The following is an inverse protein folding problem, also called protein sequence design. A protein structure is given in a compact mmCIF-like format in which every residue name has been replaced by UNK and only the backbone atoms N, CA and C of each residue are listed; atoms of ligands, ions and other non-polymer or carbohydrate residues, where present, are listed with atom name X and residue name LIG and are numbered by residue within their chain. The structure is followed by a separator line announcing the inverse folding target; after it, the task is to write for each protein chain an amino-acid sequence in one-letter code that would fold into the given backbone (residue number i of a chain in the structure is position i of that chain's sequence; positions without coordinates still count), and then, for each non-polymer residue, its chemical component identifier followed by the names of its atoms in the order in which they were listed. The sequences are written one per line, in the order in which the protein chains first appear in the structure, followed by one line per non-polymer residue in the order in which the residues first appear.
data_IF_168147434912
#
_entry.id   IF_168147434912
#
_cell.length_a   1.000
_cell.length_b   1.000
_cell.length_c   1.000
_cell.angle_alpha   90.00
_cell.angle_beta   90.00
_cell.angle_gamma   90.00
#
_symmetry.space_group_name_H-M   'P 1'
#
loop_
_entity.id
_entity.type
_entity.pdbx_description
1 polymer ?
#
# COMPACT_ATOMS: atom_id res chain seq x y z
N UNK A 1 35.48 54.33 -12.27
CA UNK A 1 36.16 54.78 -13.23
C UNK A 1 34.88 54.60 -14.76
N UNK A 2 34.38 55.44 -15.85
CA UNK A 2 33.46 56.23 -15.35
C UNK A 2 32.08 56.29 -16.47
N UNK A 3 31.26 56.35 -16.07
CA UNK A 3 30.08 56.89 -16.63
C UNK A 3 30.58 57.76 -18.13
N UNK A 4 29.08 57.99 -18.76
CA UNK A 4 27.28 57.66 -18.99
C UNK A 4 27.46 57.81 -20.18
N UNK A 5 26.14 58.26 -20.44
CA UNK A 5 25.19 59.32 -21.45
C UNK A 5 23.65 58.74 -21.92
N UNK A 6 22.72 58.64 -21.29
CA UNK A 6 21.68 60.01 -21.61
C UNK A 6 21.23 59.90 -23.52
N UNK A 7 20.09 59.80 -22.87
CA UNK A 7 18.91 60.61 -23.26
C UNK A 7 18.10 60.18 -24.52
N UNK A 8 16.75 60.33 -24.72
CA UNK A 8 16.31 61.79 -25.39
C UNK A 8 14.25 61.30 -24.90
N UNK A 9 13.84 61.94 -24.44
CA UNK A 9 12.46 62.16 -25.10
C UNK A 9 12.11 62.67 -26.17
N UNK A 10 10.69 61.83 -26.52
CA UNK A 10 10.09 62.49 -27.62
C UNK A 10 8.41 62.93 -27.17
N UNK A 11 8.25 63.82 -26.83
CA UNK A 11 6.72 64.00 -26.85
C UNK A 11 6.04 64.40 -28.03
N UNK A 12 4.72 63.90 -28.58
CA UNK A 12 3.66 64.39 -29.31
C UNK A 12 2.28 64.03 -29.17
N UNK A 13 1.98 65.08 -29.56
CA UNK A 13 0.67 65.61 -29.01
C UNK A 13 -0.36 64.89 -30.06
N UNK A 14 -1.59 65.38 -29.02
CA UNK A 14 -2.78 65.33 -29.25
C UNK A 14 -3.86 65.22 -30.79
N UNK A 15 -4.57 64.66 -31.00
CA UNK A 15 -5.42 64.36 -31.56
C UNK A 15 -7.28 63.69 -31.78
N UNK A 16 -7.69 64.42 -30.99
CA UNK A 16 -9.09 64.25 -30.85
C UNK A 16 -9.71 64.02 -31.91
N UNK A 17 -10.60 63.03 -31.96
CA UNK A 17 -11.56 62.55 -33.23
C UNK A 17 -12.92 62.45 -32.51
N UNK A 18 -13.94 62.89 -32.33
CA UNK A 18 -15.43 62.19 -31.12
C UNK A 18 -16.05 61.55 -32.63
N UNK A 19 -16.15 60.07 -32.75
CA UNK A 19 -16.99 59.76 -33.77
C UNK A 19 -18.09 58.76 -32.31
N UNK A 20 -19.36 59.59 -33.07
CA UNK A 20 -20.78 59.34 -32.05
C UNK A 20 -21.10 57.62 -32.96
N UNK A 21 -21.17 56.37 -32.43
CA UNK A 21 -21.63 55.75 -32.63
C UNK A 21 -22.56 55.36 -32.02
N UNK A 22 -23.86 54.85 -32.56
CA UNK A 22 -25.56 54.48 -32.57
C UNK A 22 -25.22 52.73 -31.99
N UNK A 23 -25.69 52.99 -30.44
CA UNK A 23 -25.98 51.61 -29.75
C UNK A 23 -27.00 51.02 -30.19
N UNK A 24 -26.66 49.86 -30.45
CA UNK A 24 -27.61 48.40 -31.33
C UNK A 24 -27.65 48.26 -29.99
N UNK A 25 -29.17 47.40 -29.95
CA UNK A 25 -29.24 46.81 -28.37
C UNK A 25 -29.11 45.33 -28.70
N UNK A 26 -27.92 44.98 -27.90
CA UNK A 26 -27.62 43.47 -27.74
C UNK A 26 -28.34 42.41 -27.21
N UNK A 27 -28.95 41.72 -28.10
CA UNK A 27 -29.92 40.44 -28.02
C UNK A 27 -29.31 39.69 -27.03
N UNK A 28 -29.37 39.48 -25.81
CA UNK A 28 -29.28 38.31 -24.95
C UNK A 28 -28.85 36.98 -25.46
N UNK A 29 -27.84 36.15 -25.63
CA UNK A 29 -27.24 35.17 -26.11
C UNK A 29 -28.16 34.30 -24.85
N UNK A 30 -28.46 32.90 -25.35
CA UNK A 30 -29.08 31.85 -24.14
C UNK A 30 -27.90 31.27 -23.65
N UNK A 31 -28.52 31.86 -22.11
CA UNK A 31 -27.09 30.41 -21.20
C UNK A 31 -27.03 29.31 -21.16
N UNK A 32 -26.10 28.99 -21.91
CA UNK A 32 -25.57 27.66 -22.09
C UNK A 32 -25.60 26.48 -20.77
N UNK A 33 -25.85 25.51 -20.67
CA UNK A 33 -26.20 24.54 -19.77
C UNK A 33 -24.64 24.64 -18.70
N UNK A 34 -25.02 25.25 -17.50
CA UNK A 34 -24.39 25.02 -16.68
C UNK A 34 -23.38 24.07 -16.48
N UNK A 35 -21.69 24.05 -16.55
CA UNK A 35 -20.96 23.13 -16.41
C UNK A 35 -20.82 22.44 -14.99
N UNK A 36 -21.67 21.48 -14.70
CA UNK A 36 -21.13 20.91 -13.61
C UNK A 36 -19.99 20.30 -13.18
N UNK A 37 -19.69 21.03 -12.43
CA UNK A 37 -17.48 21.12 -12.00
C UNK A 37 -17.90 19.51 -10.85
N UNK A 38 -18.51 18.26 -11.41
CA UNK A 38 -18.18 17.47 -10.57
C UNK A 38 -16.57 17.51 -9.61
N UNK A 39 -17.10 18.32 -7.82
CA UNK A 39 -16.11 18.01 -7.50
C UNK A 39 -15.05 16.61 -7.21
N UNK A 40 -14.04 16.92 -7.82
CA UNK A 40 -13.27 15.33 -7.48
C UNK A 40 -13.41 14.51 -6.25
N UNK A 41 -13.74 13.39 -5.83
CA UNK A 41 -13.49 13.17 -4.65
C UNK A 41 -12.36 13.41 -3.83
N UNK A 42 -12.38 14.38 -2.74
CA UNK A 42 -10.98 14.62 -1.87
C UNK A 42 -10.51 13.12 -1.46
N UNK A 43 -9.07 12.87 -2.10
CA UNK A 43 -8.82 11.73 -1.38
C UNK A 43 -8.34 12.18 0.00
N UNK A 44 -8.89 10.83 0.70
CA UNK A 44 -8.09 11.30 2.26
C UNK A 44 -6.82 10.87 2.12
N UNK A 45 -5.90 11.69 2.93
CA UNK A 45 -4.30 11.91 2.98
C UNK A 45 -4.36 10.61 3.63
N UNK A 46 -3.25 9.27 3.47
CA UNK A 46 -3.06 8.26 4.03
C UNK A 46 -2.59 8.65 5.69
N UNK A 47 -2.85 8.19 6.51
CA UNK A 47 -1.69 8.42 7.91
C UNK A 47 -2.07 7.06 8.15
N UNK A 48 -1.24 7.27 9.64
CA UNK A 48 -0.99 5.91 10.82
C UNK A 48 -2.02 5.05 11.10
N UNK A 49 -3.07 5.35 10.94
CA UNK A 49 -4.64 4.92 11.70
C UNK A 49 -4.69 3.56 10.85
N UNK A 50 -4.50 2.45 11.98
CA UNK A 50 -4.45 0.88 11.59
C UNK A 50 -3.41 0.36 10.81
N UNK A 51 -2.24 0.58 11.21
CA UNK A 51 -0.70 0.79 10.94
C UNK A 51 -0.27 -0.05 12.81
N UNK A 52 0.36 -1.02 12.70
CA UNK A 52 1.23 -0.88 13.71
C UNK A 52 2.92 -1.49 13.33
N UNK A 53 3.36 -0.93 14.95
CA UNK A 53 4.65 -1.55 14.68
C UNK A 53 5.01 -2.72 15.55
N UNK A 54 5.90 -3.66 14.86
CA UNK A 54 6.00 -4.83 15.33
C UNK A 54 7.90 -4.41 15.70
N UNK A 55 8.29 -5.55 16.73
CA UNK A 55 10.06 -5.64 17.28
C UNK A 55 10.45 -5.92 15.88
N UNK A 56 10.28 -6.13 14.35
CA UNK A 56 11.48 -6.35 13.43
C UNK A 56 11.14 -5.63 12.53
N UNK A 57 9.68 -5.69 12.33
CA UNK A 57 9.18 -5.42 10.86
C UNK A 57 7.95 -4.15 10.95
N UNK A 58 7.17 -3.97 9.91
CA UNK A 58 5.50 -3.05 9.98
C UNK A 58 4.73 -4.42 9.79
N UNK A 59 3.40 -3.73 10.49
CA UNK A 59 1.99 -4.26 10.08
C UNK A 59 1.17 -3.08 9.96
N UNK A 60 -0.08 -4.37 9.83
CA UNK A 60 -1.12 -3.42 9.81
C UNK A 60 -2.65 -4.10 10.23
N UNK A 61 -3.80 -3.92 11.25
CA UNK A 61 -4.97 -3.71 11.80
C UNK A 61 -5.61 -4.13 10.24
N UNK A 62 -6.35 -4.72 9.86
CA UNK A 62 -6.69 -5.55 8.53
C UNK A 62 -8.08 -6.24 8.52
N UNK A 63 -8.79 -5.42 7.52
CA UNK A 63 -10.51 -6.77 7.84
C UNK A 63 -11.02 -6.78 6.23
N UNK A 64 -11.65 -8.17 6.47
CA UNK A 64 -12.01 -8.07 5.27
C UNK A 64 -13.27 -7.68 4.60
N UNK A 65 -13.40 -7.69 3.38
CA UNK A 65 -15.37 -7.13 3.15
C UNK A 65 -16.64 -7.42 4.21
N UNK A 66 -16.06 -8.81 4.55
CA UNK A 66 -17.17 -9.62 5.29
C UNK A 66 -17.16 -9.27 6.93
N UNK A 67 -15.85 -8.68 7.11
CA UNK A 67 -15.62 -8.81 8.82
C UNK A 67 -16.70 -8.02 9.29
N UNK A 68 -16.98 -8.39 10.43
CA UNK A 68 -18.13 -7.72 11.49
C UNK A 68 -17.24 -7.19 12.47
N UNK A 69 -17.67 -6.05 13.39
CA UNK A 69 -17.43 -5.23 14.33
C UNK A 69 -16.59 -5.85 15.34
N UNK A 70 -17.57 -7.46 15.79
CA UNK A 70 -17.10 -8.32 16.74
C UNK A 70 -16.52 -9.12 16.35
N UNK A 71 -15.81 -9.52 14.97
CA UNK A 71 -14.94 -10.59 14.84
C UNK A 71 -13.62 -10.26 15.57
N UNK A 72 -12.75 -11.36 15.83
CA UNK A 72 -11.80 -11.35 15.98
C UNK A 72 -10.54 -10.37 15.15
N UNK A 73 -9.65 -9.43 15.52
CA UNK A 73 -9.27 -8.73 14.71
C UNK A 73 -8.20 -9.41 14.44
N UNK A 74 -8.15 -8.82 12.87
CA UNK A 74 -6.41 -9.76 11.98
C UNK A 74 -5.69 -8.56 12.15
N UNK A 75 -4.44 -8.85 12.12
CA UNK A 75 -3.20 -8.38 11.71
C UNK A 75 -2.32 -8.69 10.73
N UNK A 76 -1.81 -7.98 9.90
CA UNK A 76 -0.99 -8.30 8.46
C UNK A 76 0.30 -8.34 9.02
N UNK A 77 1.41 -8.55 8.41
CA UNK A 77 2.44 -8.69 8.11
C UNK A 77 3.24 -9.85 7.28
N UNK A 78 4.40 -9.51 6.57
CA UNK A 78 5.02 -10.54 6.10
C UNK A 78 5.22 -12.08 6.40
N UNK A 79 5.49 -12.97 6.00
CA UNK A 79 6.02 -14.09 6.23
C UNK A 79 7.09 -14.17 6.93
N UNK A 80 8.22 -13.66 5.96
CA UNK A 80 9.87 -13.60 6.95
C UNK A 80 9.99 -12.48 7.96
N UNK A 81 8.29 -11.52 8.21
CA UNK A 81 8.66 -11.28 9.63
C UNK A 81 8.21 -12.13 10.62
N UNK A 82 8.01 -13.48 10.75
CA UNK A 82 7.21 -14.00 11.69
C UNK A 82 8.32 -14.25 13.16
N UNK A 83 7.56 -14.33 14.24
CA UNK A 83 8.13 -14.62 15.28
C UNK A 83 9.38 -15.46 15.48
N UNK A 84 8.57 -16.76 14.59
CA UNK A 84 9.35 -18.43 14.70
C UNK A 84 10.31 -18.28 13.90
N UNK A 85 10.53 -17.42 13.33
CA UNK A 85 11.65 -17.68 12.02
C UNK A 85 10.84 -17.75 10.56
N UNK A 86 11.44 -17.43 9.54
CA UNK A 86 10.86 -17.38 8.14
C UNK A 86 10.23 -18.66 7.56
N UNK A 87 9.46 -18.90 7.44
CA UNK A 87 8.69 -20.16 6.86
C UNK A 87 9.52 -20.76 5.54
N UNK A 88 10.05 -21.76 5.49
CA UNK A 88 10.90 -22.70 4.52
C UNK A 88 9.95 -22.33 3.26
N UNK A 89 11.04 -22.55 1.97
CA UNK A 89 10.33 -22.50 0.89
C UNK A 89 9.29 -23.50 0.84
N UNK A 90 8.05 -23.65 0.05
CA UNK A 90 6.92 -24.52 0.57
C UNK A 90 5.45 -24.83 1.53
N UNK A 91 6.50 -23.97 2.41
CA UNK A 91 5.95 -24.44 3.82
C UNK A 91 4.76 -23.05 3.57
N UNK A 92 3.90 -23.76 4.95
CA UNK A 92 2.23 -23.06 5.08
C UNK A 92 2.11 -23.60 6.15
N UNK A 93 1.88 -22.07 6.90
CA UNK A 93 1.85 -22.51 8.90
C UNK A 93 0.23 -22.28 8.41
N UNK A 94 -0.43 -23.05 9.58
CA UNK A 94 -2.22 -22.73 9.73
C UNK A 94 -2.24 -22.93 11.20
N UNK A 95 -3.20 -21.85 11.87
CA UNK A 95 -3.59 -22.45 13.27
C UNK A 95 -2.19 -22.42 14.17
N UNK A 96 -1.25 -21.87 13.69
CA UNK A 96 -0.11 -21.83 14.98
C UNK A 96 0.03 -21.08 16.42
N UNK A 97 -0.39 -21.30 18.12
CA UNK A 97 -0.58 -20.39 18.80
C UNK A 97 0.56 -19.18 18.86
N UNK A 98 0.32 -18.35 19.14
CA UNK A 98 0.87 -16.86 19.25
C UNK A 98 0.48 -16.12 20.20
N UNK A 99 0.74 -15.47 20.92
CA UNK A 99 1.35 -14.04 21.78
C UNK A 99 2.16 -13.03 21.14
N UNK A 100 2.10 -12.97 20.08
CA UNK A 100 3.08 -11.75 19.89
C UNK A 100 2.09 -9.98 19.96
N UNK A 101 3.18 -9.36 20.20
CA UNK A 101 2.26 -8.08 20.74
C UNK A 101 2.63 -7.17 19.78
N UNK A 102 1.64 -6.30 19.24
CA UNK A 102 2.04 -5.43 18.47
C UNK A 102 1.68 -3.62 18.89
N UNK A 103 2.67 -3.29 18.61
CA UNK A 103 1.99 -1.16 18.86
C UNK A 103 1.23 -0.94 18.03
N UNK A 104 -0.06 -0.35 18.76
CA UNK A 104 -1.05 0.62 17.77
C UNK A 104 -0.85 1.92 17.51
N UNK A 105 -0.83 2.16 16.41
CA UNK A 105 -0.49 3.38 16.19
C UNK A 105 -1.35 4.60 15.93
N UNK A 106 -1.47 5.81 16.12
CA UNK A 106 -2.30 6.95 16.04
C UNK A 106 -2.17 7.59 14.48
N UNK A 107 -3.02 8.64 14.09
CA UNK A 107 -2.71 8.99 12.69
C UNK A 107 -1.69 9.71 12.54
N UNK A 108 -0.81 10.26 13.57
CA UNK A 108 0.52 10.96 13.62
C UNK A 108 1.59 9.93 14.27
N UNK A 109 1.32 8.57 14.25
CA UNK A 109 2.29 7.81 14.78
C UNK A 109 2.64 7.50 15.97
N UNK A 110 2.09 8.10 16.70
CA UNK A 110 1.95 7.92 17.92
C UNK A 110 1.67 6.46 18.82
N UNK A 111 2.26 6.24 19.63
CA UNK A 111 1.99 4.61 20.44
C UNK A 111 0.41 4.95 21.26
N UNK A 112 -0.06 4.06 21.30
CA UNK A 112 -1.51 4.03 21.61
C UNK A 112 -1.72 2.90 22.92
N UNK A 113 -0.71 1.80 22.43
CA UNK A 113 -0.95 0.98 23.51
C UNK A 113 -0.08 -0.43 22.57
N UNK A 114 -0.70 -1.68 22.80
CA UNK A 114 -0.50 -3.27 22.51
C UNK A 114 -1.87 -3.97 22.29
N UNK A 115 -1.67 -4.44 21.28
CA UNK A 115 -2.86 -5.69 20.93
C UNK A 115 -2.06 -6.83 20.82
N UNK A 116 -2.44 -8.05 21.67
CA UNK A 116 -1.83 -9.25 21.27
C UNK A 116 -2.87 -10.10 20.34
N UNK A 117 -1.72 -10.95 19.71
CA UNK A 117 -1.75 -12.36 18.92
C UNK A 117 -2.71 -13.58 19.47
N UNK A 118 -3.25 -14.08 19.44
CA UNK A 118 -3.87 -14.97 20.23
C UNK A 118 -3.47 -16.74 19.19
N UNK A 119 -3.02 -16.76 17.50
CA UNK A 119 -2.45 -17.18 16.56
C UNK A 119 -2.00 -16.51 15.57
N UNK A 120 -1.27 -17.45 14.83
CA UNK A 120 -1.00 -17.39 13.16
C UNK A 120 -2.33 -17.92 12.83
N UNK A 121 -3.07 -17.43 11.81
CA UNK A 121 -4.24 -17.90 11.01
C UNK A 121 -3.41 -18.66 10.21
N UNK A 122 -2.84 -17.68 9.33
CA UNK A 122 -1.99 -18.18 7.92
C UNK A 122 -0.39 -17.15 8.13
N UNK A 123 0.52 -18.11 7.65
CA UNK A 123 1.66 -17.68 7.25
C UNK A 123 2.68 -18.25 6.18
N UNK A 124 3.18 -17.47 5.33
CA UNK A 124 3.58 -18.53 4.29
C UNK A 124 5.03 -17.45 3.42
N UNK A 125 5.85 -17.54 2.54
CA UNK A 125 6.63 -17.03 2.16
C UNK A 125 7.05 -17.79 0.46
N UNK A 126 5.77 -19.08 0.58
CA UNK A 126 5.58 -19.43 -1.16
C UNK A 126 4.67 -18.61 -1.92
N UNK A 127 4.97 -18.71 -3.02
CA UNK A 127 4.14 -17.65 -3.85
C UNK A 127 3.51 -16.44 -3.21
N UNK A 128 3.94 -16.12 -2.64
CA UNK A 128 3.82 -14.85 -1.23
C UNK A 128 4.49 -14.55 -0.14
N UNK A 129 4.25 -13.46 0.49
CA UNK A 129 5.45 -12.97 1.57
C UNK A 129 4.47 -12.80 2.36
N UNK A 130 3.55 -13.65 3.03
CA UNK A 130 2.23 -13.10 3.99
C UNK A 130 2.20 -13.71 5.33
N UNK A 131 1.85 -12.75 6.71
CA UNK A 131 1.64 -13.27 8.01
C UNK A 131 0.16 -12.13 8.15
N UNK A 132 -0.64 -13.54 8.58
CA UNK A 132 -2.21 -13.51 8.96
C UNK A 132 -2.01 -13.78 10.88
N UNK A 133 -1.92 -12.47 11.52
CA UNK A 133 -2.70 -13.33 13.00
C UNK A 133 -4.44 -12.88 13.45
N UNK A 134 -4.55 -13.43 13.94
CA UNK A 134 -5.59 -13.50 15.08
C UNK A 134 -5.57 -12.80 15.51
N UNK A 135 -6.14 -11.54 16.76
CA UNK A 135 -6.19 -10.99 17.93
C UNK A 135 -6.74 -11.10 18.70
N UNK A 136 -6.63 -11.34 20.10
CA UNK A 136 -7.28 -11.49 20.90
C UNK A 136 -8.47 -10.71 21.47
N UNK A 137 -8.02 -9.25 20.69
CA UNK A 137 -9.63 -8.11 20.69
C UNK A 137 -10.28 -8.35 19.35
N UNK A 138 -11.48 -7.76 19.47
CA UNK A 138 -11.86 -7.57 18.31
C UNK A 138 -11.72 -6.09 17.48
N UNK A 139 -13.00 -5.87 16.46
CA UNK A 139 -12.65 -4.73 15.96
C UNK A 139 -12.77 -3.69 16.66
N UNK A 140 -14.25 -3.81 17.29
CA UNK A 140 -15.14 -2.84 18.24
C UNK A 140 -13.97 -2.59 19.24
N UNK A 141 -13.51 -4.02 19.68
CA UNK A 141 -12.64 -3.43 21.35
C UNK A 141 -11.70 -2.68 21.09
N UNK A 142 -11.02 -3.03 19.62
CA UNK A 142 -9.71 -1.67 19.16
C UNK A 142 -10.07 -0.62 19.10
N UNK A 143 -11.08 -0.48 18.25
CA UNK A 143 -11.79 0.70 18.14
C UNK A 143 -12.38 1.77 19.56
N UNK A 144 -13.22 1.08 19.99
CA UNK A 144 -13.63 1.61 21.51
C UNK A 144 -12.56 2.17 22.64
N UNK A 145 -11.04 1.38 22.76
CA UNK A 145 -9.88 1.47 23.25
C UNK A 145 -8.97 2.55 22.68
N UNK A 146 -8.93 2.38 21.51
CA UNK A 146 -7.59 3.21 20.49
C UNK A 146 -8.20 3.94 20.11
N UNK A 147 -9.67 4.74 19.62
CA UNK A 147 -10.41 5.04 18.24
C UNK A 147 -9.44 4.44 17.21
N UNK A 148 -9.09 3.66 16.52
CA UNK A 148 -8.24 3.21 16.00
C UNK A 148 -9.66 2.04 14.42
N UNK A 149 -9.40 2.10 13.37
CA UNK A 149 -10.54 1.45 12.68
C UNK A 149 -9.16 0.77 12.08
N UNK A 150 -9.60 -0.96 11.76
CA UNK A 150 -9.11 -1.52 10.39
C UNK A 150 -9.05 -0.72 9.24
N UNK A 151 -7.59 -1.11 8.16
CA UNK A 151 -7.51 -1.00 6.70
C UNK A 151 -8.69 -1.89 6.43
N UNK A 152 -9.48 -1.56 5.36
CA UNK A 152 -9.92 -2.63 3.96
C UNK A 152 -8.83 -3.43 3.21
N UNK A 153 -8.60 -4.32 2.97
CA UNK A 153 -8.05 -4.87 2.03
C UNK A 153 -8.82 -4.81 0.50
N UNK A 154 -8.41 -4.23 -0.66
CA UNK A 154 -8.79 -4.36 -1.31
C UNK A 154 -8.79 -5.96 -2.19
N UNK A 155 -10.36 -5.94 -3.18
CA UNK A 155 -10.43 -7.25 -3.73
C UNK A 155 -10.22 -7.20 -5.30
N UNK A 156 -9.81 -6.26 -5.59
CA UNK A 156 -9.14 -5.94 -7.17
C UNK A 156 -7.89 -5.87 -6.89
N UNK A 157 -7.06 -6.42 -8.27
CA UNK A 157 -5.90 -6.31 -8.38
C UNK A 157 -5.51 -5.22 -8.48
N UNK A 158 -4.14 -4.54 -8.31
CA UNK A 158 -3.79 -3.24 -8.27
C UNK A 158 -3.51 -2.51 -9.75
N UNK A 159 -3.49 -1.60 -9.92
CA UNK A 159 -3.53 -0.86 -11.48
C UNK A 159 -1.62 -0.47 -11.77
N UNK A 160 -0.96 -1.04 -12.73
CA UNK A 160 -0.53 0.24 -13.08
C UNK A 160 -0.33 1.42 -13.28
N UNK A 161 0.28 2.33 -12.46
CA UNK A 161 0.29 3.96 -12.37
C UNK A 161 -0.21 4.13 -11.27
N UNK A 162 -1.29 3.60 -10.76
CA UNK A 162 -1.91 3.89 -9.55
C UNK A 162 -1.06 4.39 -8.38
N UNK A 163 -1.00 5.16 -7.77
CA UNK A 163 -0.21 6.55 -7.08
C UNK A 163 -0.44 5.11 -5.88
N UNK A 164 0.11 5.43 -5.00
CA UNK A 164 0.19 4.81 -3.42
C UNK A 164 1.26 5.30 -2.35
N UNK A 165 1.20 4.96 -1.10
CA UNK A 165 1.50 5.19 -0.23
C UNK A 165 1.79 4.04 1.15
N UNK A 166 3.25 3.57 1.23
CA UNK A 166 3.85 3.01 2.14
C UNK A 166 3.25 3.32 3.18
N UNK A 167 3.11 2.89 4.55
CA UNK A 167 3.32 3.51 5.96
C UNK A 167 4.08 2.33 6.68
N UNK A 168 5.17 2.74 7.01
CA UNK A 168 6.13 2.03 7.97
C UNK A 168 5.94 2.06 9.20
N UNK A 169 5.02 1.47 10.05
CA UNK A 169 5.22 1.47 11.24
C UNK A 169 6.20 1.65 12.35
N UNK A 170 7.02 0.39 11.75
CA UNK A 170 8.63 0.53 12.63
C UNK A 170 9.60 1.87 12.59
N UNK A 171 9.39 2.58 11.13
CA UNK A 171 10.05 3.52 11.41
C UNK A 171 9.27 4.39 11.58
N UNK A 172 7.96 4.81 11.70
CA UNK A 172 6.56 5.88 11.85
C UNK A 172 6.95 6.54 10.39
N UNK A 173 7.26 6.21 9.15
CA UNK A 173 7.49 6.63 7.76
C UNK A 173 6.51 6.46 7.37
N UNK A 174 6.40 7.69 6.01
CA UNK A 174 5.28 7.16 4.97
C UNK A 174 6.23 7.21 3.70
N UNK A 175 6.60 6.67 2.75
CA UNK A 175 7.10 6.38 1.19
C UNK A 175 5.87 6.62 0.20
N UNK A 176 5.69 7.48 -0.57
CA UNK A 176 4.75 7.83 -1.54
C UNK A 176 5.80 7.90 -2.92
N UNK A 177 4.91 6.90 -3.87
CA UNK A 177 5.08 6.53 -5.46
C UNK A 177 4.28 5.85 -6.20
N UNK A 178 4.47 5.33 -7.16
CA UNK A 178 3.23 4.46 -8.16
C UNK A 178 3.99 3.13 -8.05
N UNK A 179 2.92 2.40 -8.80
CA UNK A 179 2.91 1.26 -9.39
C UNK A 179 4.05 1.06 -10.82
N UNK A 180 5.13 0.59 -10.87
CA UNK A 180 5.74 0.39 -12.27
C UNK A 180 4.91 -0.53 -13.04
N UNK A 181 4.75 -1.74 -12.04
CA UNK A 181 4.24 -2.96 -12.74
C UNK A 181 3.91 -4.22 -12.14
N UNK A 182 4.30 -5.34 -12.57
CA UNK A 182 3.79 -6.75 -11.90
C UNK A 182 4.81 -7.60 -12.42
N UNK A 183 5.40 -7.92 -11.63
CA UNK A 183 6.36 -9.33 -11.99
C UNK A 183 6.39 -10.57 -11.82
N UNK A 184 6.10 -11.41 -13.32
CA UNK A 184 5.79 -13.36 -13.10
C UNK A 184 6.05 -13.60 -12.16
N UNK A 185 7.26 -13.79 -11.79
CA UNK A 185 8.28 -14.44 -11.03
C UNK A 185 9.24 -13.31 -10.06
N UNK A 186 9.11 -13.47 -8.85
CA UNK A 186 10.34 -12.50 -8.26
C UNK A 186 10.81 -13.86 -7.60
N UNK A 187 12.26 -13.91 -7.15
CA UNK A 187 13.40 -14.52 -6.88
C UNK A 187 14.14 -13.93 -5.57
N UNK A 188 14.15 -14.46 -4.53
CA UNK A 188 15.47 -13.97 -3.85
C UNK A 188 15.70 -15.43 -3.32
N UNK A 189 16.85 -15.54 -2.82
CA UNK A 189 17.27 -16.80 -2.40
C UNK A 189 16.59 -18.04 -2.64
N UNK A 190 16.25 -18.73 -1.94
CA UNK A 190 15.39 -19.77 -1.87
C UNK A 190 13.90 -19.58 -2.63
N UNK A 191 13.31 -18.34 -2.20
CA UNK A 191 12.15 -17.95 -2.13
C UNK A 191 11.70 -17.85 -3.19
N UNK A 192 10.59 -17.94 -4.08
CA UNK A 192 9.93 -17.33 -5.27
C UNK A 192 8.95 -17.09 -4.49
N UNK A 193 8.11 -15.82 -5.48
CA UNK A 193 6.83 -14.63 -5.32
C UNK A 193 6.18 -14.50 -6.67
N UNK A 194 4.81 -14.69 -6.77
CA UNK A 194 4.07 -14.32 -8.00
C UNK A 194 3.39 -13.27 -7.72
N UNK A 195 3.49 -13.02 -9.37
CA UNK A 195 2.38 -11.24 -9.46
C UNK A 195 3.35 -10.03 -8.63
N UNK A 196 4.52 -9.94 -7.92
CA UNK A 196 4.42 -9.12 -7.03
C UNK A 196 4.40 -7.85 -7.81
N UNK A 197 4.51 -7.12 -6.57
CA UNK A 197 3.81 -5.32 -6.93
C UNK A 197 5.33 -4.80 -7.56
N UNK A 198 6.13 -4.29 -8.45
CA UNK A 198 7.09 -3.28 -8.37
C UNK A 198 6.84 -1.86 -8.49
N UNK A 199 7.71 -1.35 -7.51
CA UNK A 199 7.20 0.38 -7.14
C UNK A 199 8.41 0.78 -8.53
N UNK A 200 7.69 2.53 -8.80
CA UNK A 200 8.83 3.59 -9.05
C UNK A 200 9.86 4.05 -8.26
N UNK A 201 11.08 4.50 -8.72
CA UNK A 201 12.21 4.68 -7.90
C UNK A 201 12.18 5.74 -6.56
N UNK A 202 10.82 6.35 -6.49
CA UNK A 202 10.21 7.48 -5.50
C UNK A 202 9.77 6.48 -4.34
N UNK A 203 10.11 5.36 -3.80
CA UNK A 203 9.69 4.32 -3.12
C UNK A 203 10.90 3.82 -2.44
N UNK A 204 11.83 4.47 -2.11
CA UNK A 204 13.10 4.04 -1.16
C UNK A 204 12.69 3.28 0.31
N UNK A 205 12.28 2.39 -0.20
CA UNK A 205 11.55 1.78 1.41
C UNK A 205 13.20 0.89 1.69
N UNK A 206 12.99 0.68 3.17
CA UNK A 206 14.68 0.14 3.51
C UNK A 206 14.51 -1.29 4.73
N UNK A 207 15.50 -1.96 5.50
CA UNK A 207 14.86 -2.78 6.41
C UNK A 207 14.17 -2.55 7.11
N UNK A 208 12.89 -3.32 7.78
CA UNK A 208 12.20 -3.22 8.90
C UNK A 208 11.03 -2.33 8.06
N UNK A 209 10.60 -1.72 6.88
CA UNK A 209 10.00 -1.64 6.11
C UNK A 209 8.68 -2.77 6.04
N UNK A 210 9.25 -3.70 6.02
CA UNK A 210 8.81 -5.08 5.59
C UNK A 210 7.15 -5.21 6.42
N UNK A 211 6.29 -5.56 5.72
CA UNK A 211 5.06 -5.86 6.50
C UNK A 211 4.51 -4.32 6.20
N UNK A 212 4.80 -3.38 5.75
CA UNK A 212 3.88 -2.10 5.80
C UNK A 212 2.83 -2.35 4.95
N UNK A 213 1.49 -1.52 5.14
CA UNK A 213 0.25 -1.76 4.20
C UNK A 213 0.58 -0.85 3.17
N UNK A 214 0.48 -1.19 2.26
CA UNK A 214 0.73 -0.30 0.85
C UNK A 214 -0.88 0.35 0.52
N UNK A 215 -1.19 1.43 0.84
CA UNK A 215 -2.81 1.68 0.39
C UNK A 215 -2.43 2.65 -0.71
N UNK A 216 -3.03 1.76 -1.77
CA UNK A 216 -3.71 2.97 -2.38
C UNK A 216 -4.43 4.27 -2.35
N UNK A 217 -3.99 5.12 -2.56
CA UNK A 217 -4.13 7.10 -2.39
C UNK A 217 -5.27 7.14 -3.13
N UNK A 218 -6.19 6.68 -3.92
CA UNK A 218 -7.35 6.74 -4.55
C UNK A 218 -8.71 6.23 -3.88
N UNK A 219 -7.83 4.97 -3.07
CA UNK A 219 -9.21 4.09 -2.91
C UNK A 219 -9.16 4.58 -1.62
N UNK A 220 -7.86 4.21 -0.93
CA UNK A 220 -7.48 4.39 0.60
C UNK A 220 -7.46 2.83 1.13
N UNK A 221 -8.00 1.61 0.25
CA UNK A 221 -7.99 0.64 0.87
C UNK A 221 -6.16 -0.04 0.23
N UNK A 222 -6.13 -1.48 1.20
CA UNK A 222 -4.70 -1.96 1.00
C UNK A 222 -5.09 -2.64 -0.03
N UNK A 223 -3.65 -2.42 -0.81
CA UNK A 223 -3.63 -3.26 -2.13
C UNK A 223 -2.50 -4.10 -2.28
N UNK A 224 -1.42 -3.81 -1.74
CA UNK A 224 -0.04 -5.22 -0.88
C UNK A 224 0.21 -4.48 0.08
N UNK A 225 1.46 -5.58 0.14
CA UNK A 225 1.94 -5.52 1.53
C UNK A 225 3.76 -5.25 1.07
N UNK A 226 4.40 -4.50 1.47
CA UNK A 226 5.52 -3.91 1.10
C UNK A 226 6.29 -5.34 1.38
N UNK A 227 7.24 -5.77 0.68
CA UNK A 227 8.27 -6.99 1.10
C UNK A 227 9.65 -6.70 0.77
N UNK A 228 10.56 -6.35 0.14
CA UNK A 228 11.75 -6.70 -0.21
C UNK A 228 12.50 -5.44 -1.32
N UNK A 229 13.49 -5.30 -1.58
CA UNK A 229 14.41 -4.57 -2.61
C UNK A 229 15.75 -4.60 -2.83
N UNK A 230 16.35 -4.72 -3.51
CA UNK A 230 17.28 -5.07 -4.52
C UNK A 230 18.64 -4.07 -3.81
N UNK A 231 19.09 -4.47 -2.64
CA UNK A 231 19.72 -3.39 -2.53
C UNK A 231 21.26 -3.14 -2.70
N UNK A 232 21.86 -4.06 -3.35
CA UNK A 232 23.43 -4.66 -3.49
C UNK A 232 23.59 -4.15 -5.28
N UNK A 233 22.86 -4.58 -5.88
CA UNK A 233 22.60 -5.46 -7.66
C UNK A 233 23.00 -6.72 -7.60
N UNK A 234 23.14 -7.46 -6.37
CA UNK A 234 23.18 -8.79 -6.94
C UNK A 234 22.44 -9.55 -7.38
N UNK A 235 22.22 -11.05 -7.71
CA UNK A 235 21.47 -11.46 -8.59
C UNK A 235 20.82 -12.90 -7.67
N UNK A 236 19.92 -12.57 -7.32
CA UNK A 236 18.53 -13.12 -6.36
C UNK A 236 18.81 -13.98 -5.71
N UNK A 237 20.15 -12.86 -4.30
CA UNK A 237 20.75 -13.32 -3.29
C UNK A 237 19.38 -12.89 -2.13
N UNK A 238 19.60 -13.01 -1.08
CA UNK A 238 18.85 -12.23 0.14
C UNK A 238 18.90 -11.30 0.16
N UNK A 239 18.06 -10.01 0.15
CA UNK A 239 17.95 -8.40 -0.03
C UNK A 239 18.32 -8.12 -1.12
N UNK A 240 18.45 -9.35 -2.06
CA UNK A 240 18.44 -8.51 -4.04
C UNK A 240 18.01 -9.51 -4.63
N UNK A 241 16.74 -9.59 -4.42
CA UNK A 241 15.61 -10.20 -5.30
C UNK A 241 15.91 -9.61 -6.96
N UNK A 242 15.68 -10.59 -7.83
CA UNK A 242 15.71 -10.35 -9.27
C UNK A 242 14.30 -10.58 -10.02
N UNK A 243 13.79 -10.26 -11.29
CA UNK A 243 12.60 -10.79 -11.69
C UNK A 243 12.87 -11.67 -13.39
N UNK A 244 11.86 -12.84 -12.71
CA UNK A 244 11.86 -14.05 -13.86
C UNK A 244 10.83 -13.36 -14.66
N UNK A 245 10.83 -13.31 -16.02
CA UNK A 245 10.09 -13.48 -16.84
C UNK A 245 8.97 -14.78 -17.49
N UNK A 246 8.41 -14.84 -17.97
CA UNK A 246 7.34 -15.62 -18.28
C UNK A 246 8.25 -16.69 -19.57
N UNK A 247 9.54 -15.90 -19.75
CA UNK A 247 10.18 -17.01 -20.80
C UNK A 247 11.67 -17.31 -19.91
N UNK A 248 11.87 -17.17 -18.66
CA UNK A 248 12.76 -17.60 -17.80
C UNK A 248 13.81 -16.87 -17.86
N UNK A 249 13.78 -15.12 -18.40
CA UNK A 249 14.71 -14.09 -18.31
C UNK A 249 14.87 -14.15 -17.19
N UNK A 250 16.16 -13.43 -16.46
CA UNK A 250 16.44 -13.08 -15.28
C UNK A 250 16.94 -11.51 -15.33
N UNK A 251 16.27 -10.82 -15.03
CA UNK A 251 16.71 -9.19 -14.71
C UNK A 251 17.03 -9.06 -12.91
N UNK A 252 17.92 -7.53 -12.92
CA UNK A 252 18.38 -7.59 -11.91
C UNK A 252 17.82 -5.63 -11.76
N UNK A 253 17.17 -5.39 -10.74
CA UNK A 253 17.11 -3.99 -10.83
C UNK A 253 17.71 -3.34 -9.52
N UNK A 254 18.70 -2.83 -9.43
CA UNK A 254 19.50 -2.29 -8.14
C UNK A 254 18.46 -1.30 -7.89
N UNK A 255 18.71 -0.97 -6.74
CA UNK A 255 17.71 -0.11 -5.75
C UNK A 255 15.81 -0.04 -6.23
N UNK A 256 15.24 -1.09 -6.98
CA UNK A 256 14.18 -1.55 -6.73
C UNK A 256 13.38 -2.05 -6.01
N UNK A 257 12.32 -1.56 -5.41
CA UNK A 257 11.67 -1.86 -4.14
C UNK A 257 10.03 -2.55 -4.37
N UNK A 258 9.78 -3.92 -4.07
CA UNK A 258 8.61 -4.73 -4.11
C UNK A 258 7.53 -4.98 -3.02
N UNK A 259 6.87 -5.52 -3.49
CA UNK A 259 5.23 -5.85 -2.91
C UNK A 259 4.87 -6.96 -2.94
N UNK A 260 4.45 -7.88 -2.43
CA UNK A 260 3.47 -8.55 -2.36
C UNK A 260 1.39 -8.20 -2.90
N UNK A 261 0.82 -8.86 -3.16
CA UNK A 261 -0.62 -8.69 -3.53
C UNK A 261 -1.30 -8.85 -2.54
N UNK A 262 -1.94 -8.35 -2.17
CA UNK A 262 -3.46 -8.84 -0.86
C UNK A 262 -4.92 -9.62 -1.30
N UNK A 263 -4.94 -8.95 -3.08
CA UNK A 263 -6.38 -8.69 -3.32
C UNK A 263 -6.61 -10.27 -3.22
N UNK A 264 -6.14 -11.57 -3.23
CA UNK A 264 -6.40 -12.83 -3.43
C UNK A 264 -6.74 -13.50 -2.09
N UNK A 265 -6.22 -12.76 -0.72
CA UNK A 265 -6.75 -12.98 0.44
C UNK A 265 -8.07 -12.48 1.09
N UNK A 266 -8.78 -11.83 0.62
CA UNK A 266 -10.10 -11.92 1.12
C UNK A 266 -11.27 -13.09 1.13
N UNK A 267 -10.77 -13.57 -0.23
CA UNK A 267 -11.41 -14.83 -1.32
C UNK A 267 -10.99 -16.50 -0.24
N UNK A 268 -10.25 -15.97 0.55
CA UNK A 268 -9.95 -17.52 1.65
C UNK A 268 -10.40 -17.03 2.93
N UNK A 269 -11.28 -16.06 3.06
CA UNK A 269 -11.85 -15.75 4.34
C UNK A 269 -13.51 -15.61 4.28
N UNK A 270 -14.19 -16.54 5.54
CA UNK A 270 -15.66 -16.32 5.52
C UNK A 270 -15.95 -15.82 6.62
N UNK A 271 -17.09 -15.58 7.11
CA UNK A 271 -17.60 -15.09 8.26
C UNK A 271 -16.78 -15.36 9.59
N UNK A 272 -16.87 -14.54 10.50
CA UNK A 272 -16.24 -14.11 11.47
C UNK A 272 -14.53 -14.24 11.29
N UNK A 273 -13.95 -13.76 10.18
CA UNK A 273 -12.27 -13.94 10.08
C UNK A 273 -12.11 -15.58 9.59
N UNK A 274 -12.76 -16.28 9.86
CA UNK A 274 -12.26 -17.94 9.55
C UNK A 274 -11.42 -18.33 8.19
N UNK A 275 -10.19 -18.35 8.34
CA UNK A 275 -9.53 -18.82 7.08
C UNK A 275 -10.32 -20.59 6.69
N UNK A 276 -10.62 -20.35 5.25
CA UNK A 276 -10.95 -21.54 4.02
C UNK A 276 -10.00 -21.82 3.02
N UNK A 277 -9.24 -22.46 3.48
CA UNK A 277 -8.20 -22.10 1.95
C UNK A 277 -9.09 -23.06 0.93
N UNK A 278 -9.90 -23.73 1.20
CA UNK A 278 -10.91 -24.57 -0.26
C UNK A 278 -11.93 -23.27 -0.49
N UNK A 279 -12.21 -22.39 -0.10
CA UNK A 279 -12.96 -21.58 -0.52
C UNK A 279 -13.03 -21.42 -2.00
N UNK A 280 -13.75 -21.11 -2.87
CA UNK A 280 -14.27 -20.35 -4.42
C UNK A 280 -13.21 -19.58 -4.63
N UNK A 281 -12.13 -19.76 -5.44
CA UNK A 281 -11.66 -18.45 -5.83
C UNK A 281 -10.76 -18.33 -4.38
N UNK A 282 -10.33 -18.83 -3.18
CA UNK A 282 -9.06 -18.85 -2.98
C UNK A 282 -7.76 -19.18 -3.74
N UNK A 283 -6.80 -18.52 -3.80
CA UNK A 283 -5.49 -19.28 -4.67
C UNK A 283 -4.24 -18.83 -3.27
N UNK A 284 -4.37 -19.06 -1.93
CA UNK A 284 -3.19 -18.48 -1.38
C UNK A 284 -2.91 -20.27 -2.04
N UNK A 285 -1.36 -20.34 -1.23
CA UNK A 285 -0.69 -21.84 -0.67
C UNK A 285 -1.32 -22.55 0.11
N UNK A 286 -2.06 -23.96 -0.22
CA UNK A 286 -2.02 -24.78 0.87
C UNK A 286 -0.96 -25.21 1.55
N UNK A 287 -0.91 -25.65 3.07
CA UNK A 287 -0.25 -26.85 3.67
C UNK A 287 0.17 -28.21 2.80
N UNK A 288 1.42 -28.20 2.57
CA UNK A 288 1.24 -29.78 1.76
C UNK A 288 0.87 -30.86 2.82
N UNK A 289 0.13 -31.80 1.92
CA UNK A 289 -0.99 -32.76 2.45
C UNK A 289 0.54 -33.69 3.45
N UNK A 290 0.06 -33.63 4.38
CA UNK A 290 0.82 -34.51 5.70
C UNK A 290 1.05 -35.90 4.82
N UNK A 291 2.03 -36.52 3.55
CA UNK A 291 1.77 -38.14 2.79
C UNK A 291 1.74 -38.59 4.76
N UNK A 292 0.86 -39.06 4.50
CA UNK A 292 0.50 -40.49 5.75
C UNK A 292 1.40 -41.52 5.54
#
# INVERSE_FOLDING_TARGET
MPRPLVGTLATAVLGAAALVTAATPAGAAPAGPAAHTTKAPRTKAVDFAGTVALSNCSGSIVKMPTSQPNDPALVMTNGHCLESGMPSPGEVIVGQPSSRSFTVLSKTAGNLGQIRASKVVYATMTDTDVTLYQSSSTYAQIQQKYGIKPLELSTDHPVKGAGITVVSGYWKKTYSCSIDGFVPTLKEGDWTWKDSVRYTPECKTIGGTSGSPVVDNATGKVTAINNTGNEDGERCTVNNPCEVDESGNVTVHQGTNYAEETYTIPKCFGTGNKLDLNAAGCTLPKPSGIRR
#
